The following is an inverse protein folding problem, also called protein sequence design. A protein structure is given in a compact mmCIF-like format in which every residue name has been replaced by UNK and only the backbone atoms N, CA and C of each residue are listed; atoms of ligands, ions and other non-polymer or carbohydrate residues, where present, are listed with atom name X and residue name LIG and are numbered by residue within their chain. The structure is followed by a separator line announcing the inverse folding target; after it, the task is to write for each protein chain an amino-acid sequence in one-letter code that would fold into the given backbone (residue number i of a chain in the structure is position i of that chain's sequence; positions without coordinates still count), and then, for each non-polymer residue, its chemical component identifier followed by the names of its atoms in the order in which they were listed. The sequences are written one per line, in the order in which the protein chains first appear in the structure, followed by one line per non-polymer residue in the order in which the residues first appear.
data_IF_579700355695
#
_entry.id   IF_579700355695
#
_cell.length_a   1.000
_cell.length_b   1.000
_cell.length_c   1.000
_cell.angle_alpha   90.00
_cell.angle_beta   90.00
_cell.angle_gamma   90.00
#
_symmetry.space_group_name_H-M   'P 1'
#
loop_
_entity.id
_entity.type
_entity.pdbx_description
1 polymer ?
#
# COMPACT_ATOMS: atom_id res chain seq x y z
N UNK A 1 38.89 62.00 30.04
CA UNK A 1 37.34 61.69 30.06
C UNK A 1 37.13 61.28 28.35
N UNK A 2 36.51 60.19 27.77
CA UNK A 2 36.05 60.14 26.59
C UNK A 2 35.40 58.62 26.66
N UNK A 3 34.17 58.70 27.21
CA UNK A 3 33.41 57.81 27.34
C UNK A 3 33.05 57.25 25.96
N UNK A 4 33.48 56.29 25.36
CA UNK A 4 32.69 55.52 24.27
C UNK A 4 31.42 55.12 24.46
N UNK A 5 30.64 55.69 23.59
CA UNK A 5 29.55 55.87 24.00
C UNK A 5 28.98 54.22 23.33
N UNK A 6 28.50 53.56 24.12
CA UNK A 6 27.79 52.20 23.89
C UNK A 6 26.80 52.14 23.05
N UNK A 7 26.40 51.18 22.13
CA UNK A 7 25.76 50.74 20.89
C UNK A 7 24.52 50.79 21.84
N UNK A 8 24.56 50.65 23.35
CA UNK A 8 22.72 50.85 23.81
C UNK A 8 22.48 51.94 24.42
N UNK A 9 23.52 53.31 24.33
CA UNK A 9 23.04 54.28 24.50
C UNK A 9 22.28 55.08 23.21
N UNK A 10 22.29 54.74 22.49
CA UNK A 10 21.84 55.37 21.47
C UNK A 10 20.57 54.66 21.20
N UNK A 11 20.66 53.37 20.99
CA UNK A 11 19.09 52.64 21.36
C UNK A 11 18.12 53.52 22.59
N UNK A 12 19.11 53.84 23.62
CA UNK A 12 18.14 54.20 24.57
C UNK A 12 17.72 55.64 24.46
N UNK A 13 18.86 55.88 23.38
CA UNK A 13 18.19 57.82 23.31
C UNK A 13 16.63 57.72 22.43
N UNK A 14 17.24 56.67 21.07
CA UNK A 14 16.11 57.00 20.23
C UNK A 14 15.11 56.55 20.90
N UNK A 15 14.62 55.47 21.59
CA UNK A 15 13.54 54.30 22.08
C UNK A 15 13.07 56.04 22.92
N UNK A 16 13.36 57.04 24.30
CA UNK A 16 13.05 58.08 24.58
C UNK A 16 12.23 59.27 23.73
N UNK A 17 13.46 59.14 22.34
CA UNK A 17 12.58 59.96 21.30
C UNK A 17 11.62 59.45 20.74
N UNK A 18 11.01 58.21 20.11
CA UNK A 18 9.86 57.73 19.81
C UNK A 18 8.88 57.72 20.57
N UNK A 19 9.07 57.22 22.05
CA UNK A 19 7.64 57.47 23.20
C UNK A 19 7.83 58.72 23.64
N UNK A 20 8.28 60.32 23.01
CA UNK A 20 8.03 61.40 23.77
C UNK A 20 7.06 61.98 22.45
N UNK A 21 6.77 61.72 21.31
CA UNK A 21 5.89 62.79 20.30
C UNK A 21 4.39 61.30 20.11
N UNK A 22 3.46 62.41 20.05
CA UNK A 22 2.49 61.25 19.90
C UNK A 22 1.88 59.88 19.11
N UNK A 23 0.92 59.51 19.75
CA UNK A 23 1.19 57.59 19.12
C UNK A 23 1.69 57.69 17.53
N UNK A 24 2.39 57.17 16.85
CA UNK A 24 2.46 56.89 16.05
C UNK A 24 1.65 55.87 15.05
N UNK A 25 1.08 55.73 13.99
CA UNK A 25 0.20 54.33 13.57
C UNK A 25 1.36 53.35 13.60
N UNK A 26 0.43 51.87 13.76
CA UNK A 26 1.69 50.96 13.97
C UNK A 26 1.86 50.85 12.40
N UNK A 27 1.43 50.94 11.55
CA UNK A 27 2.72 51.00 10.12
C UNK A 27 3.63 51.78 10.03
N UNK A 28 3.42 53.07 10.62
CA UNK A 28 4.51 54.18 10.97
C UNK A 28 6.07 53.90 11.99
N UNK A 29 5.24 53.35 13.02
CA UNK A 29 6.30 52.49 14.06
C UNK A 29 6.85 51.56 12.99
N UNK A 30 6.59 50.18 12.58
CA UNK A 30 7.01 49.28 11.98
C UNK A 30 7.95 50.04 10.88
N UNK A 31 7.40 50.90 9.66
CA UNK A 31 8.25 51.56 9.18
C UNK A 31 10.01 52.67 9.70
N UNK A 32 9.48 53.55 10.33
CA UNK A 32 10.43 53.57 11.60
C UNK A 32 11.58 52.75 11.89
N UNK A 33 11.03 51.63 12.32
CA UNK A 33 11.83 50.61 13.05
C UNK A 33 12.43 49.97 12.24
N UNK A 34 12.09 49.53 11.18
CA UNK A 34 12.58 49.19 9.90
C UNK A 34 13.79 49.82 9.42
N UNK A 35 13.75 51.21 9.45
CA UNK A 35 14.55 52.43 8.86
C UNK A 35 15.54 52.21 9.32
N UNK A 36 15.37 52.45 10.92
CA UNK A 36 16.40 52.47 11.80
C UNK A 36 17.10 51.22 12.57
N UNK A 37 16.56 50.02 12.20
CA UNK A 37 17.22 48.44 12.09
C UNK A 37 18.07 48.67 10.86
N UNK A 38 17.73 49.10 9.61
CA UNK A 38 18.49 48.95 8.11
C UNK A 38 19.45 50.08 8.62
N UNK A 39 19.52 51.00 9.24
CA UNK A 39 20.28 52.11 9.39
C UNK A 39 21.33 51.46 10.68
N UNK A 40 20.97 51.03 11.58
CA UNK A 40 22.03 50.00 12.56
C UNK A 40 22.85 49.20 12.15
N UNK A 41 22.11 48.28 10.91
CA UNK A 41 22.72 47.44 10.15
C UNK A 41 24.08 47.54 9.77
N UNK A 42 23.34 49.18 8.60
CA UNK A 42 24.95 49.35 8.21
C UNK A 42 26.19 50.12 9.05
N UNK A 43 25.43 50.59 10.01
CA UNK A 43 26.56 51.46 11.30
C UNK A 43 27.46 49.50 11.85
N UNK A 44 26.56 48.75 11.67
CA UNK A 44 27.61 46.97 12.08
C UNK A 44 28.16 46.86 11.62
N UNK A 45 27.37 46.86 9.93
CA UNK A 45 28.72 46.54 9.16
C UNK A 45 29.47 47.27 8.53
N UNK A 46 29.65 48.69 8.70
CA UNK A 46 30.77 49.71 9.05
C UNK A 46 31.68 49.80 9.84
N UNK A 47 31.20 48.97 11.15
CA UNK A 47 31.72 49.02 12.37
C UNK A 47 32.65 47.72 12.35
N UNK A 48 32.18 46.69 11.61
CA UNK A 48 32.89 45.91 11.54
C UNK A 48 33.97 45.27 10.32
N UNK A 49 33.53 46.29 9.11
CA UNK A 49 34.09 46.88 8.07
C UNK A 49 35.98 48.07 8.51
N UNK A 50 35.64 48.38 9.52
CA UNK A 50 37.09 49.40 10.11
C UNK A 50 38.26 48.47 10.70
N UNK A 51 38.96 48.28 10.40
CA UNK A 51 40.22 47.62 11.28
C UNK A 51 40.72 48.61 12.59
N UNK A 52 40.79 47.68 13.54
CA UNK A 52 40.83 48.69 15.18
C UNK A 52 42.47 49.21 14.93
N UNK A 53 42.76 49.92 14.25
CA UNK A 53 43.29 51.05 14.32
C UNK A 53 43.57 52.38 13.75
N UNK A 54 42.71 52.63 13.42
CA UNK A 54 42.80 54.09 12.58
C UNK A 54 41.73 55.25 13.24
N UNK A 55 41.27 55.21 14.59
CA UNK A 55 40.25 55.94 14.70
C UNK A 55 40.42 57.17 15.56
N UNK A 56 41.80 57.22 15.20
CA UNK A 56 42.29 58.56 15.27
C UNK A 56 42.85 59.71 14.67
N UNK A 57 42.41 58.99 13.09
CA UNK A 57 42.69 60.02 11.76
C UNK A 57 41.36 60.47 10.84
N UNK A 58 40.55 60.79 11.76
CA UNK A 58 39.23 61.24 11.05
C UNK A 58 38.33 62.72 11.51
N UNK A 59 39.02 63.27 12.52
CA UNK A 59 38.85 64.11 12.67
C UNK A 59 39.69 65.33 11.60
N UNK A 60 38.82 66.63 11.12
CA UNK A 60 39.57 67.01 9.41
C UNK A 60 39.33 66.13 8.18
N UNK A 61 38.91 66.76 7.23
CA UNK A 61 38.39 68.16 6.70
C UNK A 61 36.83 67.61 6.33
N UNK A 62 36.12 68.80 6.35
CA UNK A 62 35.00 69.82 4.99
C UNK A 62 35.03 70.87 5.60
N UNK A 63 36.34 71.71 4.55
CA UNK A 63 36.09 72.76 4.65
C UNK A 63 35.29 73.64 3.78
N UNK A 64 34.30 74.38 4.66
CA UNK A 64 33.53 75.21 3.52
C UNK A 64 34.28 75.75 2.34
N UNK A 65 33.13 75.51 1.17
CA UNK A 65 33.86 76.50 0.34
C UNK A 65 34.12 77.87 0.03
N UNK A 66 34.17 78.71 0.88
CA UNK A 66 34.86 80.06 1.55
C UNK A 66 36.14 80.34 2.07
N UNK A 67 36.66 79.11 2.33
CA UNK A 67 37.89 78.92 3.20
C UNK A 67 38.94 78.07 1.66
N UNK A 68 38.35 77.38 0.87
CA UNK A 68 39.20 77.12 -0.72
C UNK A 68 39.00 78.11 -1.56
N UNK A 69 38.77 79.46 -1.21
CA UNK A 69 38.80 80.89 -2.04
C UNK A 69 39.58 82.17 -1.90
N UNK A 70 40.45 81.43 -0.41
CA UNK A 70 41.51 82.32 0.02
C UNK A 70 43.20 81.84 -0.16
N UNK A 71 42.99 80.24 -1.20
CA UNK A 71 44.50 80.52 -1.60
C UNK A 71 44.87 81.09 -2.94
N UNK A 72 44.12 81.78 -3.80
CA UNK A 72 44.34 82.59 -4.85
C UNK A 72 44.36 83.89 -4.08
N UNK A 73 45.25 84.76 -3.04
CA UNK A 73 45.54 85.80 -2.76
C UNK A 73 46.97 85.98 -2.58
N UNK A 74 47.68 86.63 -3.68
CA UNK A 74 49.14 87.56 -2.98
C UNK A 74 50.07 87.01 -3.01
N UNK A 75 51.12 86.82 -3.97
CA UNK A 75 52.18 87.24 -3.91
C UNK A 75 52.23 88.47 -2.82
N UNK A 76 52.05 88.60 -1.74
CA UNK A 76 52.14 89.54 -0.54
C UNK A 76 53.79 89.89 -1.09
N UNK A 77 54.15 90.75 -1.66
CA UNK A 77 55.48 91.73 -0.89
C UNK A 77 54.78 92.36 0.24
N UNK A 78 56.19 92.13 1.55
CA UNK A 78 55.53 92.87 2.53
C UNK A 78 55.18 94.49 2.71
N UNK A 79 54.25 94.36 2.62
CA UNK A 79 53.38 95.90 3.24
C UNK A 79 53.65 96.16 4.92
N UNK A 80 54.65 96.63 5.10
CA UNK A 80 55.11 97.16 6.26
C UNK A 80 56.66 98.03 6.25
N UNK A 81 56.44 99.24 5.84
CA UNK A 81 57.25 99.91 5.31
C UNK A 81 57.83 100.99 6.21
N UNK A 82 56.28 100.73 7.23
CA UNK A 82 57.09 101.67 8.28
C UNK A 82 57.69 101.27 9.20
N UNK A 83 57.31 99.76 9.79
CA UNK A 83 58.25 98.90 10.82
C UNK A 83 59.54 98.04 10.00
N UNK A 84 59.64 97.73 8.58
CA UNK A 84 61.10 97.67 8.07
C UNK A 84 61.77 98.85 8.45
N UNK A 85 61.42 100.18 8.38
CA UNK A 85 62.50 101.37 8.28
C UNK A 85 62.61 101.66 9.73
N UNK A 86 61.72 101.29 10.92
CA UNK A 86 61.99 101.91 11.92
C UNK A 86 62.76 100.93 12.58
N UNK A 87 62.98 99.12 11.89
CA UNK A 87 63.98 98.33 12.26
C UNK A 87 65.52 98.73 11.41
N UNK A 88 65.67 99.26 10.32
CA UNK A 88 66.60 99.72 9.53
C UNK A 88 66.84 100.79 10.53
N UNK A 89 66.44 101.75 10.98
CA UNK A 89 67.06 102.64 11.93
C UNK A 89 67.51 102.19 13.35
N UNK A 90 66.83 101.26 13.85
CA UNK A 90 66.88 100.64 14.94
C UNK A 90 68.46 99.77 14.68
N UNK A 91 68.66 99.09 13.96
CA UNK A 91 70.01 98.55 13.68
C UNK A 91 71.11 99.54 13.60
N UNK A 92 70.72 100.92 12.43
CA UNK A 92 71.50 101.93 12.28
C UNK A 92 71.83 102.30 13.14
N UNK A 93 71.13 103.00 14.20
CA UNK A 93 71.72 103.89 15.64
C UNK A 93 72.06 102.99 16.55
N UNK A 94 71.70 101.12 16.69
CA UNK A 94 72.43 100.54 17.22
C UNK A 94 74.09 100.28 16.63
N UNK A 95 74.22 99.90 15.09
CA UNK A 95 75.24 99.99 14.69
C UNK A 95 76.13 101.63 15.03
N UNK A 96 75.70 102.44 14.51
CA UNK A 96 76.25 103.52 15.45
C UNK A 96 76.74 104.08 16.67
N UNK A 97 75.66 103.57 17.79
CA UNK A 97 76.14 103.15 19.27
C UNK A 97 77.16 102.89 19.26
N UNK A 98 77.37 101.49 18.71
CA UNK A 98 78.96 100.21 18.74
C UNK A 98 79.75 101.01 18.24
N UNK A 99 79.92 101.79 17.15
CA UNK A 99 80.98 102.03 16.45
C UNK A 99 81.30 103.66 17.55
N UNK A 100 80.13 104.29 18.02
CA UNK A 100 80.90 105.06 18.86
C UNK A 100 81.28 105.11 20.21
N UNK A 101 80.96 103.51 20.78
CA UNK A 101 81.81 102.92 21.92
C UNK A 101 82.84 102.44 21.28
N UNK A 102 82.94 101.67 20.48
CA UNK A 102 84.16 101.31 19.81
C UNK A 102 85.19 101.89 19.87
N UNK A 103 84.95 103.31 19.16
CA UNK A 103 86.20 104.48 18.86
C UNK A 103 85.83 105.38 20.42
N UNK A 104 85.22 105.19 21.10
CA UNK A 104 85.51 106.06 22.23
C UNK A 104 86.64 105.24 23.31
N UNK A 105 86.69 104.13 23.46
CA UNK A 105 87.44 103.23 24.07
C UNK A 105 88.14 102.83 23.59
N UNK A 106 88.53 102.99 22.69
CA UNK A 106 90.18 103.13 21.34
C UNK A 106 90.70 104.48 21.75
N UNK A 107 90.32 105.32 21.50
CA UNK A 107 90.50 106.93 21.58
C UNK A 107 91.23 106.86 23.61
N UNK A 108 90.75 106.46 24.46
CA UNK A 108 90.56 106.45 25.47
C UNK A 108 91.83 105.42 25.80
N UNK A 109 92.11 104.04 25.12
CA UNK A 109 92.88 103.21 25.25
C UNK A 109 94.40 103.68 24.74
N UNK A 110 93.91 104.53 23.66
CA UNK A 110 95.44 105.38 22.47
C UNK A 110 95.71 106.73 23.50
N UNK A 111 94.57 106.89 24.66
CA UNK A 111 95.28 108.00 25.36
C UNK A 111 96.22 107.80 26.79
N UNK A 112 95.99 106.30 27.35
CA UNK A 112 96.01 105.96 27.86
C UNK A 112 97.63 105.27 28.13
N UNK A 113 97.41 104.49 26.81
CA UNK A 113 98.75 103.38 26.84
C UNK A 113 98.98 103.06 25.15
N UNK A 114 98.68 104.10 24.52
CA UNK A 114 99.42 104.43 23.00
C UNK A 114 98.69 103.08 21.79
N UNK A 115 97.92 102.28 22.40
CA UNK A 115 97.67 100.83 21.93
C UNK A 115 96.55 100.96 21.36
N UNK A 116 95.90 100.22 20.26
CA UNK A 116 94.50 100.12 19.85
C UNK A 116 93.85 98.44 19.71
N UNK A 117 94.50 97.59 21.07
CA UNK A 117 94.03 96.59 21.13
C UNK A 117 92.34 96.23 20.53
N UNK A 118 91.68 97.37 21.32
CA UNK A 118 90.28 96.64 21.38
C UNK A 118 89.63 97.53 20.00
N UNK A 119 90.16 97.77 19.19
CA UNK A 119 89.82 98.39 17.82
C UNK A 119 90.11 96.30 17.15
N UNK A 120 91.19 96.44 17.57
CA UNK A 120 91.59 94.97 16.79
C UNK A 120 90.68 93.62 17.30
N UNK A 121 90.39 93.44 18.70
CA UNK A 121 89.76 92.43 19.21
C UNK A 121 88.59 92.65 18.33
N UNK A 122 87.36 93.71 18.21
CA UNK A 122 86.29 94.41 18.16
C UNK A 122 86.35 93.81 16.39
N UNK A 123 86.94 93.97 15.62
CA UNK A 123 87.38 93.92 14.11
C UNK A 123 87.51 92.12 14.50
N UNK A 124 87.86 91.28 15.18
CA UNK A 124 88.02 89.80 14.94
C UNK A 124 86.74 89.39 15.17
N UNK A 125 86.31 89.63 15.94
CA UNK A 125 85.04 89.23 16.64
C UNK A 125 83.82 89.38 15.58
N UNK A 126 83.98 90.64 14.67
CA UNK A 126 83.09 90.84 13.31
C UNK A 126 83.29 89.95 12.46
N UNK A 127 84.93 89.58 11.80
CA UNK A 127 85.26 88.97 10.94
C UNK A 127 84.57 87.15 11.63
N UNK A 128 84.61 86.96 13.17
CA UNK A 128 84.30 85.58 13.34
C UNK A 128 82.67 85.62 13.01
N UNK A 129 82.16 86.72 13.24
CA UNK A 129 80.50 86.61 13.05
C UNK A 129 80.21 86.83 11.67
N UNK A 130 81.30 87.32 10.72
CA UNK A 130 81.09 87.02 9.38
C UNK A 130 80.86 85.36 8.49
N UNK A 131 81.80 84.80 9.18
CA UNK A 131 82.45 83.30 9.00
C UNK A 131 81.26 82.33 9.31
N UNK A 132 80.61 83.16 10.92
CA UNK A 132 79.48 81.79 11.01
C UNK A 132 78.26 82.40 10.40
N UNK A 133 78.10 83.66 10.15
CA UNK A 133 76.63 83.72 8.93
C UNK A 133 77.39 83.17 7.43
N UNK A 134 78.23 82.95 7.09
CA UNK A 134 78.97 82.27 5.75
C UNK A 134 78.35 80.82 6.18
N UNK A 135 79.35 80.14 7.14
CA UNK A 135 78.49 78.89 7.60
C UNK A 135 77.17 78.49 7.59
N UNK A 136 76.45 79.49 8.42
CA UNK A 136 74.80 79.05 8.31
C UNK A 136 74.55 79.06 7.24
N UNK A 137 74.40 79.74 6.12
CA UNK A 137 73.87 80.22 4.63
C UNK A 137 74.38 78.58 4.12
N UNK A 138 75.24 78.25 3.85
CA UNK A 138 75.88 76.84 3.61
C UNK A 138 75.00 75.98 4.13
N UNK A 139 75.37 75.69 4.87
CA UNK A 139 74.36 74.68 6.12
C UNK A 139 73.05 74.81 5.71
N UNK A 140 72.67 76.10 5.26
CA UNK A 140 71.10 75.96 5.37
C UNK A 140 70.65 75.85 3.99
N UNK A 141 71.46 75.74 2.96
CA UNK A 141 71.65 75.46 1.59
C UNK A 141 71.81 74.31 1.37
N UNK A 142 72.59 73.27 1.90
CA UNK A 142 72.77 71.80 1.99
C UNK A 142 71.39 70.92 2.56
N UNK A 143 70.93 71.76 3.28
CA UNK A 143 69.28 71.21 4.21
C UNK A 143 68.53 71.33 3.43
N UNK A 144 68.59 72.39 2.76
CA UNK A 144 67.09 72.72 1.55
C UNK A 144 67.71 71.17 0.35
N UNK A 145 69.08 71.46 0.02
CA UNK A 145 69.36 70.19 -1.10
C UNK A 145 68.73 68.84 -0.66
N UNK A 146 69.44 68.68 0.61
CA UNK A 146 68.59 67.66 0.89
C UNK A 146 67.45 67.35 0.88
N UNK A 147 66.67 68.10 1.55
CA UNK A 147 65.08 68.04 2.02
C UNK A 147 64.30 68.12 0.60
N UNK A 148 64.99 68.62 -1.06
CA UNK A 148 63.87 68.38 -1.84
C UNK A 148 64.04 66.73 -2.47
N UNK A 149 65.84 66.58 -2.39
CA UNK A 149 66.17 65.15 -3.26
C UNK A 149 65.26 64.44 -1.96
N UNK A 150 64.80 64.29 -0.90
CA UNK A 150 64.02 63.57 0.10
C UNK A 150 62.79 64.00 0.06
N UNK A 151 61.89 64.79 -0.77
CA UNK A 151 60.91 65.25 -1.16
C UNK A 151 60.48 64.21 -2.57
N UNK A 152 61.35 64.71 -3.61
CA UNK A 152 61.60 63.80 -4.99
C UNK A 152 61.43 62.38 -4.75
N UNK A 153 62.37 61.41 -3.67
CA UNK A 153 62.52 60.01 -3.55
C UNK A 153 61.03 59.65 -3.23
N UNK A 154 60.52 60.43 -1.70
CA UNK A 154 58.98 59.73 -1.24
C UNK A 154 58.18 59.99 -2.18
N UNK A 155 57.98 60.98 -2.99
CA UNK A 155 57.50 61.53 -4.09
C UNK A 155 56.83 60.18 -4.98
N UNK A 156 58.15 59.78 -5.63
CA UNK A 156 58.56 58.55 -6.61
C UNK A 156 58.20 57.12 -6.02
N UNK A 157 58.47 56.94 -4.25
CA UNK A 157 58.12 55.66 -4.21
C UNK A 157 56.63 55.74 -3.89
N UNK A 158 56.10 56.85 -3.84
CA UNK A 158 54.59 56.83 -3.43
C UNK A 158 53.65 56.57 -4.77
N UNK A 159 54.52 57.42 -5.87
CA UNK A 159 53.88 56.66 -7.24
C UNK A 159 53.93 55.55 -7.74
N UNK A 160 55.23 54.67 -7.55
CA UNK A 160 55.54 53.67 -7.75
C UNK A 160 54.64 52.34 -7.28
N UNK A 161 54.41 52.95 -5.77
CA UNK A 161 53.50 52.04 -5.07
C UNK A 161 51.93 52.17 -5.07
N UNK A 162 51.59 53.40 -5.99
CA UNK A 162 50.45 53.20 -6.70
C UNK A 162 50.25 52.18 -7.99
N UNK A 163 51.53 52.88 -8.53
CA UNK A 163 51.10 51.62 -9.54
C UNK A 163 51.51 50.35 -9.05
N UNK A 164 51.75 49.70 -8.46
CA UNK A 164 51.97 48.34 -7.93
C UNK A 164 50.68 47.87 -7.34
N UNK A 165 50.03 48.76 -6.32
CA UNK A 165 48.53 48.44 -6.02
C UNK A 165 47.68 48.39 -6.70
N UNK A 166 47.69 49.29 -8.07
CA UNK A 166 46.84 49.50 -9.32
C UNK A 166 47.03 48.32 -10.07
N UNK A 167 48.21 47.73 -10.35
CA UNK A 167 48.24 46.39 -10.66
C UNK A 167 48.42 44.90 -10.50
N UNK A 168 48.19 44.99 -9.37
CA UNK A 168 48.04 43.77 -7.99
C UNK A 168 46.43 44.17 -7.96
N UNK A 169 45.60 45.37 -8.06
CA UNK A 169 44.23 44.81 -8.08
C UNK A 169 43.47 44.87 -9.02
N UNK A 170 44.12 45.06 -10.39
CA UNK A 170 43.55 44.35 -11.22
C UNK A 170 43.62 42.80 -12.29
N UNK A 171 44.59 42.42 -10.94
CA UNK A 171 44.95 40.90 -11.39
C UNK A 171 44.31 40.08 -9.83
N UNK A 172 44.00 41.06 -9.16
CA UNK A 172 43.46 40.00 -8.26
C UNK A 172 41.51 40.38 -8.78
N UNK A 173 41.10 41.03 -9.18
CA UNK A 173 40.13 41.54 -9.68
C UNK A 173 39.68 40.78 -10.87
N UNK A 174 40.38 39.93 -11.82
CA UNK A 174 40.53 38.85 -12.99
C UNK A 174 40.75 37.55 -12.13
N UNK A 175 41.59 37.52 -11.30
CA UNK A 175 41.44 36.00 -10.79
C UNK A 175 40.28 35.65 -10.21
N UNK A 176 39.52 36.35 -9.49
CA UNK A 176 38.55 36.58 -8.53
C UNK A 176 36.70 36.43 -9.45
N UNK A 177 37.01 36.73 -10.84
CA UNK A 177 36.43 36.63 -11.83
C UNK A 177 36.25 35.07 -12.23
N UNK A 178 37.38 34.68 -13.12
CA UNK A 178 37.76 33.73 -13.23
C UNK A 178 37.28 32.44 -12.19
N UNK A 179 37.53 32.88 -11.02
CA UNK A 179 36.96 31.87 -9.82
C UNK A 179 35.74 31.48 -9.97
N UNK A 180 34.77 33.02 -9.84
CA UNK A 180 33.65 32.89 -9.72
C UNK A 180 33.11 32.28 -11.22
N UNK A 181 33.25 32.67 -12.69
CA UNK A 181 33.23 31.92 -13.67
C UNK A 181 33.06 30.31 -13.71
N UNK A 182 34.47 29.77 -13.21
CA UNK A 182 34.57 28.47 -13.07
C UNK A 182 33.73 27.75 -12.27
N UNK A 183 33.76 28.35 -10.77
CA UNK A 183 32.58 27.85 -9.90
C UNK A 183 31.15 27.85 -10.04
N UNK A 184 31.02 28.52 -10.91
CA UNK A 184 29.66 28.74 -11.88
C UNK A 184 29.27 27.83 -12.67
N UNK A 185 30.41 27.48 -13.65
CA UNK A 185 30.35 26.89 -14.24
C UNK A 185 30.93 25.04 -13.98
N UNK A 186 31.36 24.80 -13.42
CA UNK A 186 30.85 23.40 -12.19
C UNK A 186 30.08 23.26 -11.52
N UNK A 187 29.24 24.44 -10.95
CA UNK A 187 28.43 23.84 -10.29
C UNK A 187 26.96 23.43 -11.76
N UNK A 188 26.80 24.58 -12.50
CA UNK A 188 26.32 24.00 -13.48
C UNK A 188 26.23 22.77 -14.13
N UNK A 189 27.48 22.46 -14.57
CA UNK A 189 27.21 21.09 -15.07
C UNK A 189 27.30 20.10 -13.65
N UNK A 190 27.55 20.41 -12.60
CA UNK A 190 27.00 19.15 -12.06
C UNK A 190 25.60 18.95 -11.42
N UNK A 191 25.25 19.95 -11.30
CA UNK A 191 23.64 19.96 -11.83
C UNK A 191 22.91 19.39 -12.94
N UNK A 192 23.18 19.59 -14.28
CA UNK A 192 23.18 18.93 -15.39
C UNK A 192 23.41 17.49 -15.50
N UNK A 193 24.41 17.18 -15.16
CA UNK A 193 24.99 15.74 -14.59
C UNK A 193 24.13 14.66 -13.69
N UNK A 194 23.69 15.13 -12.60
CA UNK A 194 22.84 14.66 -11.73
C UNK A 194 21.60 14.57 -12.50
N UNK A 195 20.84 15.83 -13.30
CA UNK A 195 19.64 15.45 -13.44
C UNK A 195 19.14 14.18 -14.88
N UNK A 196 20.78 14.14 -15.82
CA UNK A 196 20.80 13.55 -16.51
C UNK A 196 20.64 12.13 -15.82
N UNK A 197 21.32 11.75 -14.84
CA UNK A 197 21.69 10.25 -13.77
C UNK A 197 20.29 10.26 -13.42
N UNK A 198 19.55 10.81 -13.23
CA UNK A 198 18.08 10.86 -12.80
C UNK A 198 17.32 10.70 -13.45
N UNK A 199 17.19 11.23 -14.85
CA UNK A 199 16.23 10.71 -16.00
C UNK A 199 17.01 9.28 -16.41
N UNK A 200 17.90 8.49 -16.19
CA UNK A 200 18.40 7.23 -16.75
C UNK A 200 18.30 6.09 -15.99
N UNK A 201 17.89 6.82 -14.29
CA UNK A 201 17.49 6.38 -13.70
C UNK A 201 16.03 5.87 -13.73
N UNK A 202 15.52 6.85 -14.15
CA UNK A 202 13.96 6.70 -14.47
C UNK A 202 13.44 5.80 -15.37
N UNK A 203 14.04 6.57 -16.78
CA UNK A 203 13.90 5.35 -17.86
C UNK A 203 14.17 4.37 -17.70
N UNK A 204 15.41 3.54 -16.61
CA UNK A 204 15.55 2.07 -16.56
C UNK A 204 14.86 1.54 -15.88
N UNK A 205 14.13 2.44 -14.60
CA UNK A 205 13.08 1.65 -13.91
C UNK A 205 11.59 1.25 -14.84
N UNK A 206 11.58 2.60 -15.83
CA UNK A 206 10.31 2.22 -16.58
C UNK A 206 10.44 1.47 -17.54
N UNK A 207 11.59 1.08 -18.21
CA UNK A 207 12.03 -0.27 -18.63
C UNK A 207 12.04 -1.52 -18.25
N UNK A 208 12.24 -1.62 -16.92
CA UNK A 208 11.89 -2.77 -16.21
C UNK A 208 10.93 -3.07 -15.36
N UNK A 209 10.07 -1.93 -15.43
CA UNK A 209 8.22 -2.11 -15.24
C UNK A 209 7.71 -2.79 -16.07
N UNK A 210 7.76 -1.98 -17.33
CA UNK A 210 7.27 -2.26 -18.91
C UNK A 210 7.56 -3.73 -18.88
N UNK A 211 8.50 -4.13 -18.72
CA UNK A 211 9.07 -5.58 -18.85
C UNK A 211 8.12 -6.84 -18.04
N UNK A 212 7.96 -6.55 -16.77
CA UNK A 212 7.55 -7.14 -16.08
C UNK A 212 5.66 -6.90 -16.52
N UNK A 213 5.44 -5.62 -16.60
CA UNK A 213 3.89 -5.74 -16.97
C UNK A 213 3.42 -6.96 -18.40
N UNK A 214 4.42 -6.66 -19.47
CA UNK A 214 4.66 -7.77 -20.34
C UNK A 214 4.53 -9.07 -20.11
N UNK A 215 5.40 -9.80 -18.98
CA UNK A 215 5.64 -10.95 -18.57
C UNK A 215 4.13 -11.68 -18.46
N UNK A 216 3.60 -10.11 -17.59
CA UNK A 216 2.63 -10.32 -16.48
C UNK A 216 1.30 -10.61 -17.56
N UNK A 217 0.91 -9.76 -18.70
CA UNK A 217 0.18 -9.75 -20.02
C UNK A 217 0.51 -11.53 -20.60
N UNK A 218 1.22 -11.56 -20.57
CA UNK A 218 1.29 -12.74 -21.56
C UNK A 218 1.36 -13.75 -20.60
N UNK A 219 1.45 -14.08 -19.22
CA UNK A 219 1.01 -14.79 -18.02
C UNK A 219 -0.49 -14.83 -18.39
N UNK A 220 -1.14 -13.89 -18.10
CA UNK A 220 -2.47 -13.42 -18.29
C UNK A 220 -3.07 -14.15 -19.40
N UNK A 221 -2.75 -14.11 -20.68
CA UNK A 221 -3.32 -14.41 -21.83
C UNK A 221 -3.35 -16.03 -21.55
N UNK A 222 -2.33 -16.55 -21.46
CA UNK A 222 -1.70 -18.18 -21.47
C UNK A 222 -3.13 -18.47 -20.34
N UNK A 223 -3.02 -18.36 -19.50
CA UNK A 223 -4.05 -18.59 -18.15
C UNK A 223 -5.19 -18.68 -18.93
N UNK A 224 -6.10 -17.56 -19.66
CA UNK A 224 -6.84 -16.79 -20.10
C UNK A 224 -7.16 -17.87 -21.59
N UNK A 225 -6.27 -18.47 -22.29
CA UNK A 225 -6.26 -19.34 -23.41
C UNK A 225 -6.28 -21.26 -22.63
N UNK A 226 -5.70 -21.09 -21.20
CA UNK A 226 -6.04 -22.71 -20.42
C UNK A 226 -7.58 -22.59 -20.32
N UNK A 227 -7.69 -22.01 -19.81
CA UNK A 227 -9.46 -22.06 -18.57
C UNK A 227 -10.34 -21.79 -20.21
N UNK A 228 -10.42 -21.10 -21.36
CA UNK A 228 -11.04 -21.50 -22.27
C UNK A 228 -10.97 -23.19 -22.87
N UNK A 229 -9.64 -23.45 -23.20
CA UNK A 229 -9.30 -25.17 -23.54
C UNK A 229 -9.93 -26.17 -22.32
N UNK A 230 -9.69 -25.59 -21.39
CA UNK A 230 -10.48 -26.40 -20.03
C UNK A 230 -11.80 -26.47 -20.14
N UNK A 231 -12.39 -25.05 -20.65
CA UNK A 231 -13.97 -24.98 -20.84
C UNK A 231 -14.49 -25.72 -21.47
N UNK A 232 -13.96 -25.81 -22.97
CA UNK A 232 -13.90 -26.62 -23.93
C UNK A 232 -13.97 -28.11 -23.86
N UNK A 233 -13.47 -28.76 -22.88
CA UNK A 233 -13.28 -30.18 -22.57
C UNK A 233 -14.33 -30.37 -21.23
N UNK A 234 -14.47 -29.35 -20.57
CA UNK A 234 -15.50 -29.69 -19.54
C UNK A 234 -16.99 -29.66 -20.08
N UNK A 235 -17.40 -29.09 -21.06
CA UNK A 235 -18.57 -28.38 -21.97
C UNK A 235 -18.41 -30.38 -22.98
N UNK A 236 -17.66 -30.90 -23.34
CA UNK A 236 -17.55 -32.35 -23.95
C UNK A 236 -17.79 -32.78 -23.28
N UNK A 237 -17.61 -33.31 -21.67
CA UNK A 237 -17.38 -33.96 -20.66
C UNK A 237 -18.72 -34.04 -20.48
N UNK A 238 -19.35 -32.94 -19.70
CA UNK A 238 -20.67 -32.62 -19.70
C UNK A 238 -21.42 -33.36 -20.79
N UNK A 239 -21.30 -33.02 -22.12
CA UNK A 239 -22.33 -33.58 -22.94
C UNK A 239 -22.54 -34.79 -22.98
N UNK A 240 -20.79 -36.15 -23.29
CA UNK A 240 -20.89 -37.18 -23.12
C UNK A 240 -21.67 -37.71 -21.76
N UNK A 241 -21.42 -37.24 -21.11
CA UNK A 241 -22.17 -37.66 -19.30
C UNK A 241 -23.41 -37.63 -19.92
N UNK A 242 -24.47 -36.46 -20.41
CA UNK A 242 -25.96 -36.38 -20.66
C UNK A 242 -26.54 -37.46 -21.65
N UNK A 243 -25.59 -37.63 -22.64
CA UNK A 243 -25.78 -38.45 -24.00
C UNK A 243 -25.67 -39.54 -23.05
N UNK A 244 -24.43 -40.19 -21.89
CA UNK A 244 -24.71 -41.60 -21.56
C UNK A 244 -25.92 -41.61 -20.49
N UNK A 245 -26.51 -40.68 -20.04
CA UNK A 245 -27.49 -40.69 -19.11
C UNK A 245 -28.92 -40.69 -20.11
N UNK A 246 -29.04 -40.71 -20.92
CA UNK A 246 -30.16 -40.30 -22.05
C UNK A 246 -30.10 -41.90 -22.39
N UNK A 247 -28.86 -42.33 -23.26
CA UNK A 247 -28.89 -44.12 -23.53
C UNK A 247 -29.22 -44.97 -22.20
N UNK A 248 -28.77 -44.88 -21.04
CA UNK A 248 -29.39 -45.49 -20.13
C UNK A 248 -30.23 -45.35 -19.26
N UNK A 249 -31.22 -44.02 -19.53
CA UNK A 249 -32.34 -44.02 -19.29
C UNK A 249 -33.47 -44.67 -20.34
N UNK A 250 -33.41 -44.92 -21.65
CA UNK A 250 -33.94 -45.28 -22.84
C UNK A 250 -33.48 -46.78 -22.77
N UNK A 251 -33.09 -47.31 -21.90
CA UNK A 251 -32.68 -48.54 -21.62
C UNK A 251 -33.18 -49.32 -20.74
N UNK A 252 -33.67 -48.34 -19.46
CA UNK A 252 -34.33 -48.59 -18.35
C UNK A 252 -35.28 -49.08 -19.06
N UNK A 253 -36.08 -47.32 -18.98
CA UNK A 253 -37.59 -47.65 -20.01
C UNK A 253 -37.85 -48.92 -20.31
N UNK A 254 -37.42 -49.24 -21.34
CA UNK A 254 -37.56 -50.27 -22.43
C UNK A 254 -37.39 -51.60 -21.68
N UNK A 255 -37.09 -51.93 -20.65
CA UNK A 255 -36.70 -52.88 -19.88
C UNK A 255 -37.55 -53.01 -19.15
N UNK A 256 -38.16 -51.59 -18.02
CA UNK A 256 -39.22 -51.32 -17.50
C UNK A 256 -40.39 -51.69 -18.01
N UNK A 257 -40.29 -51.16 -19.31
CA UNK A 257 -42.05 -51.49 -20.31
C UNK A 257 -42.17 -53.11 -20.60
N UNK A 258 -40.59 -53.67 -21.08
CA UNK A 258 -41.25 -55.50 -21.09
C UNK A 258 -41.15 -55.68 -19.78
N UNK A 259 -40.86 -55.29 -18.64
CA UNK A 259 -41.47 -56.34 -17.27
C UNK A 259 -42.82 -55.85 -17.40
N UNK A 260 -43.24 -54.76 -17.32
CA UNK A 260 -45.04 -54.24 -17.17
C UNK A 260 -45.60 -55.01 -18.31
N UNK A 261 -45.62 -55.60 -19.22
CA UNK A 261 -45.96 -56.42 -20.51
C UNK A 261 -46.19 -57.80 -20.11
N UNK A 262 -44.78 -57.86 -19.50
CA UNK A 262 -44.73 -59.60 -18.81
C UNK A 262 -45.78 -59.83 -17.81
N UNK A 263 -45.85 -58.82 -17.13
CA UNK A 263 -46.11 -58.63 -15.49
C UNK A 263 -47.68 -58.55 -15.81
N UNK A 264 -48.22 -57.62 -17.07
CA UNK A 264 -49.96 -57.59 -17.61
C UNK A 264 -50.47 -59.30 -18.33
N UNK A 265 -49.53 -59.73 -18.97
CA UNK A 265 -49.69 -61.01 -19.51
C UNK A 265 -49.85 -61.75 -18.65
N UNK A 266 -48.80 -62.40 -17.51
CA UNK A 266 -49.38 -63.24 -16.30
C UNK A 266 -50.56 -63.01 -15.61
N UNK A 267 -50.82 -61.90 -15.22
CA UNK A 267 -52.31 -61.15 -14.77
C UNK A 267 -53.81 -61.63 -15.22
N UNK A 268 -53.09 -61.69 -16.95
CA UNK A 268 -54.53 -62.26 -17.86
C UNK A 268 -54.19 -63.50 -17.23
N UNK A 269 -53.50 -64.57 -17.26
CA UNK A 269 -53.10 -65.84 -17.63
C UNK A 269 -53.68 -66.70 -15.77
N UNK A 270 -53.09 -65.38 -15.06
CA UNK A 270 -53.84 -65.97 -13.51
C UNK A 270 -55.42 -65.64 -13.73
N UNK A 271 -55.71 -64.85 -14.43
CA UNK A 271 -57.17 -64.86 -14.54
C UNK A 271 -58.15 -65.72 -15.17
N UNK A 272 -57.63 -66.22 -16.28
CA UNK A 272 -58.01 -67.15 -17.37
C UNK A 272 -57.81 -68.59 -16.10
N UNK A 273 -56.82 -68.46 -15.05
CA UNK A 273 -56.62 -70.26 -15.07
C UNK A 273 -57.73 -70.08 -13.46
N UNK A 274 -57.76 -69.17 -13.38
CA UNK A 274 -59.04 -68.47 -12.33
C UNK A 274 -60.15 -69.34 -12.58
N UNK A 275 -60.97 -68.72 -13.52
CA UNK A 275 -61.74 -68.45 -14.47
C UNK A 275 -61.72 -69.82 -14.90
N UNK A 276 -60.82 -71.18 -15.06
CA UNK A 276 -61.00 -72.61 -15.54
C UNK A 276 -60.71 -73.37 -14.27
N UNK A 277 -60.43 -72.68 -12.98
CA UNK A 277 -60.80 -73.44 -11.92
C UNK A 277 -62.05 -73.39 -11.81
N UNK A 278 -62.67 -72.56 -11.49
CA UNK A 278 -63.94 -72.30 -11.16
C UNK A 278 -65.25 -73.06 -11.85
N UNK A 279 -64.99 -72.71 -13.64
CA UNK A 279 -65.60 -73.82 -13.73
C UNK A 279 -65.37 -75.26 -13.60
N UNK A 280 -64.20 -75.73 -13.61
CA UNK A 280 -64.05 -76.97 -13.04
C UNK A 280 -64.62 -77.52 -11.94
N UNK A 281 -64.79 -76.34 -10.67
CA UNK A 281 -65.48 -76.33 -9.60
C UNK A 281 -66.86 -77.06 -9.62
N UNK A 282 -67.64 -76.21 -10.49
CA UNK A 282 -69.09 -75.96 -10.80
C UNK A 282 -69.38 -77.47 -11.20
N UNK A 283 -68.47 -77.62 -12.59
CA UNK A 283 -68.57 -78.71 -13.57
C UNK A 283 -68.48 -80.48 -11.92
N UNK A 284 -67.54 -80.16 -11.22
CA UNK A 284 -67.53 -81.26 -9.95
C UNK A 284 -68.64 -81.01 -9.23
N UNK A 285 -69.14 -80.02 -8.85
CA UNK A 285 -70.13 -79.70 -8.25
C UNK A 285 -71.74 -80.42 -9.03
N UNK A 286 -71.31 -79.79 -10.16
CA UNK A 286 -73.10 -80.86 -10.85
C UNK A 286 -72.89 -82.53 -10.74
N UNK A 287 -71.62 -82.45 -11.01
CA UNK A 287 -71.69 -84.19 -11.24
C UNK A 287 -71.67 -84.74 -9.35
N UNK A 288 -71.40 -84.12 -8.73
CA UNK A 288 -71.87 -84.38 -6.91
C UNK A 288 -72.87 -84.30 -6.96
N UNK A 289 -73.66 -83.66 -7.61
CA UNK A 289 -75.03 -83.37 -7.34
C UNK A 289 -76.02 -84.73 -7.77
N UNK A 290 -75.21 -84.94 -9.67
CA UNK A 290 -75.97 -86.34 -10.18
C UNK A 290 -75.60 -87.48 -9.66
N UNK A 291 -74.54 -87.87 -9.24
CA UNK A 291 -74.31 -88.91 -8.32
C UNK A 291 -74.92 -88.95 -7.26
N UNK A 292 -75.14 -88.05 -6.30
CA UNK A 292 -76.17 -88.11 -5.28
C UNK A 292 -77.39 -88.63 -5.55
N UNK A 293 -78.06 -88.00 -6.71
CA UNK A 293 -79.55 -88.30 -7.33
C UNK A 293 -79.20 -89.76 -7.80
N UNK A 294 -78.40 -90.26 -8.64
CA UNK A 294 -78.21 -91.34 -8.65
C UNK A 294 -78.33 -92.60 -7.42
N UNK A 295 -77.35 -92.13 -6.76
CA UNK A 295 -77.58 -93.48 -5.44
C UNK A 295 -78.75 -93.28 -4.84
N UNK A 296 -79.11 -91.95 -5.01
CA UNK A 296 -80.92 -92.28 -3.93
C UNK A 296 -82.17 -92.94 -5.16
N UNK A 297 -82.14 -93.17 -6.17
CA UNK A 297 -82.67 -93.88 -7.00
C UNK A 297 -82.45 -95.01 -7.46
N UNK A 298 -80.70 -95.60 -7.17
CA UNK A 298 -80.57 -96.58 -6.84
C UNK A 298 -81.22 -97.34 -5.39
N UNK A 299 -80.76 -96.92 -4.38
CA UNK A 299 -81.44 -96.86 -2.91
C UNK A 299 -82.71 -97.97 -3.22
N UNK A 300 -83.21 -96.64 -3.83
CA UNK A 300 -85.01 -96.73 -4.39
C UNK A 300 -85.46 -97.91 -4.93
N UNK A 301 -84.65 -98.64 -5.70
CA UNK A 301 -84.69 -99.68 -6.92
C UNK A 301 -84.50 -100.88 -6.18
N UNK A 302 -83.32 -100.56 -5.29
CA UNK A 302 -82.73 -101.90 -4.60
C UNK A 302 -84.06 -102.04 -3.33
N UNK A 303 -84.58 -100.90 -2.54
CA UNK A 303 -85.52 -101.33 -1.94
C UNK A 303 -87.12 -101.83 -2.43
N UNK A 304 -87.51 -101.54 -3.64
CA UNK A 304 -88.14 -102.30 -5.08
C UNK A 304 -88.03 -103.58 -4.64
N UNK A 305 -86.88 -104.02 -5.58
CA UNK A 305 -86.02 -105.18 -5.12
C UNK A 305 -86.60 -106.04 -4.37
N UNK A 306 -86.19 -105.24 -3.26
CA UNK A 306 -86.69 -106.24 -1.89
C UNK A 306 -87.78 -106.62 -1.49
N UNK A 307 -88.53 -105.73 -1.77
CA UNK A 307 -90.08 -105.78 -1.76
C UNK A 307 -90.88 -106.42 -2.54
N UNK A 308 -90.06 -106.81 -4.10
CA UNK A 308 -90.71 -107.72 -4.31
C UNK A 308 -90.48 -109.13 -4.06
N UNK A 309 -88.93 -109.43 -4.62
CA UNK A 309 -88.78 -110.77 -4.07
C UNK A 309 -89.04 -111.15 -2.41
N UNK A 310 -89.70 -110.37 -1.70
CA UNK A 310 -90.34 -110.45 -0.20
C UNK A 310 -91.80 -111.43 -0.49
N UNK A 311 -92.03 -110.05 -1.83
CA UNK A 311 -94.11 -110.68 -2.31
C UNK A 311 -93.77 -112.15 -3.17
N UNK A 312 -92.66 -112.26 -3.72
CA UNK A 312 -92.19 -113.78 -4.73
C UNK A 312 -92.62 -114.68 -3.79
N UNK A 313 -91.78 -114.69 -2.65
CA UNK A 313 -91.37 -115.35 -1.65
C UNK A 313 -92.74 -115.94 -0.71
N UNK A 314 -93.49 -114.85 0.23
CA UNK A 314 -94.79 -114.87 0.44
C UNK A 314 -95.80 -116.13 -0.59
N UNK A 315 -95.69 -115.68 -2.29
CA UNK A 315 -96.31 -116.32 -3.36
C UNK A 315 -96.05 -117.80 -3.09
N UNK A 316 -94.50 -118.20 -3.28
CA UNK A 316 -93.99 -119.22 -2.96
C UNK A 316 -94.42 -120.21 -1.78
N UNK A 317 -94.59 -119.24 -0.37
CA UNK A 317 -95.24 -119.71 0.57
C UNK A 317 -96.74 -120.63 0.35
N UNK A 318 -97.11 -119.46 -0.18
CA UNK A 318 -98.99 -119.79 -0.18
C UNK A 318 -99.10 -120.88 -1.04
N UNK A 319 -97.91 -120.97 -2.47
CA UNK A 319 -98.59 -121.72 -3.40
C UNK A 319 -98.08 -123.39 -2.79
N UNK A 320 -96.83 -123.56 -1.71
CA UNK A 320 -96.65 -124.78 -1.14
C UNK A 320 -97.72 -125.11 -0.14
N UNK A 321 -98.03 -124.26 0.61
CA UNK A 321 -99.35 -124.42 1.74
C UNK A 321 -100.39 -125.09 0.88
N UNK A 322 -100.74 -124.11 -0.26
CA UNK A 322 -101.73 -124.97 -1.42
C UNK A 322 -101.81 -126.61 -1.89
N UNK A 323 -100.21 -126.39 -1.87
CA UNK A 323 -100.28 -127.70 -2.61
C UNK A 323 -100.33 -129.15 -1.86
N UNK A 324 -99.61 -128.68 -0.59
CA UNK A 324 -99.76 -129.69 0.64
C UNK A 324 -101.44 -129.73 1.63
N UNK A 325 -102.41 -128.53 1.17
CA UNK A 325 -103.52 -128.92 1.35
C UNK A 325 -104.38 -129.85 0.52
N UNK A 326 -103.96 -129.80 -0.49
CA UNK A 326 -104.24 -130.40 -2.03
C UNK A 326 -103.82 -131.79 -2.24
N UNK A 327 -102.47 -132.17 -1.91
CA UNK A 327 -102.13 -133.30 -1.48
C UNK A 327 -102.79 -133.93 -0.06
N UNK A 328 -103.20 -133.14 1.06
CA UNK A 328 -103.78 -133.66 2.32
C UNK A 328 -105.22 -133.94 1.80
N UNK A 329 -105.95 -133.41 0.78
CA UNK A 329 -107.49 -133.49 0.66
C UNK A 329 -107.38 -134.87 -0.40
N UNK A 330 -106.40 -134.78 -1.20
CA UNK A 330 -106.44 -136.05 -2.26
C UNK A 330 -105.82 -137.56 -1.45
N UNK A 331 -104.86 -137.48 -0.34
CA UNK A 331 -105.01 -138.10 1.09
C UNK A 331 -106.60 -138.56 1.19
N UNK A 332 -107.54 -137.34 1.66
CA UNK A 332 -108.21 -138.09 2.76
C UNK A 332 -108.98 -138.84 1.78
N UNK A 333 -109.31 -138.44 0.62
CA UNK A 333 -109.82 -138.70 -0.70
C UNK A 333 -109.83 -139.94 -0.58
N UNK A 334 -108.56 -140.38 -0.77
CA UNK A 334 -107.89 -142.14 -0.75
C UNK A 334 -108.07 -142.70 0.15
N UNK A 335 -108.14 -142.46 1.19
CA UNK A 335 -108.52 -142.76 2.87
C UNK A 335 -109.77 -143.70 2.73
N UNK A 336 -111.08 -142.42 1.69
CA UNK A 336 -112.27 -142.32 2.30
C UNK A 336 -112.56 -144.09 1.15
N UNK A 337 -111.86 -143.31 -0.19
CA UNK A 337 -112.01 -144.66 -1.10
C UNK A 337 -111.48 -146.13 -0.32
N UNK A 338 -110.57 -145.90 0.49
CA UNK A 338 -109.67 -147.51 0.95
C UNK A 338 -110.76 -147.69 2.16
N UNK A 339 -111.46 -147.11 2.87
CA UNK A 339 -112.47 -147.02 3.66
C UNK A 339 -113.94 -148.06 3.34
N UNK A 340 -113.79 -147.67 2.19
CA UNK A 340 -115.72 -148.70 1.42
C UNK A 340 -114.79 -149.63 1.12
N UNK A 341 -113.46 -149.75 0.27
CA UNK A 341 -113.44 -150.91 -0.22
C UNK A 341 -112.81 -152.27 1.09
N UNK A 342 -112.45 -151.22 2.66
CA UNK A 342 -111.98 -152.39 3.38
C UNK A 342 -113.20 -153.05 4.54
N UNK A 343 -114.59 -152.47 4.07
CA UNK A 343 -115.74 -153.16 4.90
C UNK A 343 -115.95 -155.21 4.80
N UNK A 344 -115.08 -155.68 3.86
CA UNK A 344 -114.69 -157.08 3.30
C UNK A 344 -113.79 -157.68 3.88
N UNK A 345 -113.42 -157.59 4.89
CA UNK A 345 -112.33 -159.05 5.67
C UNK A 345 -111.88 -158.36 7.15
N UNK A 346 -112.81 -158.71 8.00
CA UNK A 346 -112.32 -159.60 9.47
C UNK A 346 -111.02 -159.89 8.78
N UNK A 347 -109.54 -159.97 9.78
CA UNK A 347 -108.81 -160.34 10.65
C UNK A 347 -107.60 -160.02 11.42
N UNK A 348 -108.01 -159.25 12.59
CA UNK A 348 -106.90 -159.18 13.81
C UNK A 348 -105.72 -159.26 13.69
N UNK A 349 -104.68 -158.34 13.84
CA UNK A 349 -103.55 -159.23 15.02
C UNK A 349 -102.92 -157.61 15.01
N UNK A 350 -103.05 -156.78 16.01
CA UNK A 350 -102.16 -157.08 17.81
C UNK A 350 -100.45 -156.86 17.24
N UNK A 351 -99.64 -155.75 17.81
CA UNK A 351 -98.37 -155.48 18.56
C UNK A 351 -97.90 -154.12 18.15
N UNK A 352 -97.46 -153.10 18.33
CA UNK A 352 -96.38 -152.70 19.59
C UNK A 352 -94.94 -152.66 18.94
N UNK A 353 -93.98 -151.84 19.84
CA UNK A 353 -93.86 -150.43 19.77
C UNK A 353 -92.61 -149.85 19.43
N UNK A 354 -92.44 -148.89 19.58
CA UNK A 354 -91.15 -148.07 19.80
C UNK A 354 -89.95 -147.51 19.17
N UNK A 355 -89.53 -146.25 18.77
CA UNK A 355 -87.96 -145.79 18.57
C UNK A 355 -87.85 -144.51 17.73
N UNK A 356 -87.80 -143.53 18.02
CA UNK A 356 -86.84 -142.19 18.43
C UNK A 356 -85.47 -143.12 17.76
N UNK A 357 -85.19 -141.54 16.91
CA UNK A 357 -84.10 -140.88 16.37
C UNK A 357 -83.86 -140.28 15.93
N UNK A 358 -84.01 -138.74 15.72
CA UNK A 358 -83.32 -137.97 16.71
C UNK A 358 -82.20 -137.69 15.52
N UNK A 359 -81.25 -136.46 15.75
CA UNK A 359 -79.64 -136.14 15.01
C UNK A 359 -80.13 -135.48 13.52
N UNK A 360 -79.66 -134.89 12.69
CA UNK A 360 -78.87 -133.56 13.50
C UNK A 360 -78.06 -133.60 11.76
N UNK A 361 -78.07 -131.80 11.69
CA UNK A 361 -76.43 -131.41 11.27
C UNK A 361 -76.44 -131.40 9.58
N UNK A 362 -75.97 -130.33 9.24
CA UNK A 362 -74.84 -129.27 9.03
C UNK A 362 -75.40 -128.10 7.93
N UNK A 363 -75.40 -127.11 8.47
CA UNK A 363 -73.85 -126.64 7.80
C UNK A 363 -73.59 -125.79 6.77
N UNK A 364 -73.47 -124.63 6.86
CA UNK A 364 -72.31 -124.07 5.92
C UNK A 364 -73.33 -123.09 5.25
N UNK A 365 -72.53 -121.63 5.24
CA UNK A 365 -71.62 -120.67 5.90
C UNK A 365 -71.99 -119.82 5.84
#
# INVERSE_FOLDING_TARGET
MDQLVQSDDVLQTIDKVIQSRAALDKLEEVTVNCVLMKSINKLSILQELLPHSEAERLRDFYEPLPQRMTVLKRITLPEDNEHYGVLLLKQIHKISSSVVSVLQETVQELSFQGTYFYLEYMLCLENLHLNDNFILKQDSFDINQTICSLKEKIYNVKESFKKTESYLSGMMDHCLEQAVVQAYVESETLIRNTEVLQEARLYQSDLKLRERENALVVSTDKCNIDAIEENKINTEVENQIRYMTLVLQKKLDTMSNRYNREVETLDVAILQLKSKQDEQREQFQKMSELYQERIGIVAVLQEEMEVRERALEEYRIKNRCARVIQQWWRHLLFLRLIRDRISVKRKTLKIKPKGKLKKANKNKK
#
